data_IF_340211391256
#
_entry.id   IF_340211391256
#
_cell.length_a   1.000
_cell.length_b   1.000
_cell.length_c   1.000
_cell.angle_alpha   90.00
_cell.angle_beta   90.00
_cell.angle_gamma   90.00
#
_symmetry.space_group_name_H-M   'P 1'
#
loop_
_entity.id
_entity.type
_entity.pdbx_description
1 polymer ?
#
# COMPACT_ATOMS: atom_id res chain seq x y z
N UNK A 1 2.78 -18.28 -0.90
CA UNK A 1 2.14 -17.19 -0.62
C UNK A 1 1.56 -16.83 0.95
N UNK A 2 1.72 -15.85 1.88
CA UNK A 2 0.31 -15.89 2.91
C UNK A 2 -1.30 -15.55 2.50
N UNK A 3 -1.98 -16.57 3.21
CA UNK A 3 -3.17 -16.53 3.06
C UNK A 3 -4.23 -15.06 3.79
N UNK A 4 -4.12 -14.24 3.41
CA UNK A 4 -5.30 -12.88 4.15
C UNK A 4 -6.23 -13.25 4.58
N UNK A 5 -6.83 -14.11 3.76
CA UNK A 5 -8.12 -14.05 3.87
C UNK A 5 -9.15 -15.69 3.18
N UNK A 6 -9.90 -16.05 4.00
CA UNK A 6 -10.56 -17.01 3.38
C UNK A 6 -11.19 -17.29 2.34
N UNK A 7 -11.63 -18.44 1.68
CA UNK A 7 -12.13 -18.72 0.56
C UNK A 7 -14.04 -17.66 0.61
N UNK A 8 -14.25 -17.46 1.71
CA UNK A 8 -15.51 -17.37 2.18
C UNK A 8 -15.58 -15.88 1.86
N UNK A 9 -14.47 -15.03 2.42
CA UNK A 9 -14.08 -13.98 2.94
C UNK A 9 -13.65 -13.49 1.25
N UNK A 10 -13.29 -14.13 0.20
CA UNK A 10 -12.93 -13.79 -0.71
C UNK A 10 -14.31 -13.94 -1.72
N UNK A 11 -15.16 -14.54 -1.41
CA UNK A 11 -16.30 -14.50 -2.67
C UNK A 11 -17.13 -13.17 -1.82
N UNK A 12 -17.37 -13.18 -0.05
CA UNK A 12 -18.15 -11.96 -0.01
C UNK A 12 -17.02 -10.63 -0.61
N UNK A 13 -15.89 -10.33 -0.24
CA UNK A 13 -15.03 -9.07 -1.40
C UNK A 13 -15.93 -8.99 -2.60
N UNK A 14 -15.32 -9.94 -3.32
CA UNK A 14 -16.23 -9.68 -4.96
C UNK A 14 -17.41 -9.39 -5.07
N UNK A 15 -18.50 -10.34 -4.08
CA UNK A 15 -20.03 -9.29 -4.46
C UNK A 15 -19.80 -7.83 -3.71
N UNK A 16 -18.94 -7.64 -2.86
CA UNK A 16 -19.04 -6.38 -2.38
C UNK A 16 -17.96 -5.18 -3.65
N UNK A 17 -18.13 -5.29 -4.97
CA UNK A 17 -17.46 -4.78 -5.57
C UNK A 17 -15.81 -5.00 -5.84
N UNK A 18 -15.16 -6.16 -5.10
CA UNK A 18 -13.60 -6.25 -5.02
C UNK A 18 -12.89 -5.69 -4.41
N UNK A 19 -13.99 -5.06 -3.06
CA UNK A 19 -13.02 -4.28 -2.21
C UNK A 19 -13.40 -4.79 -1.01
N UNK A 20 -12.53 -5.15 0.45
CA UNK A 20 -12.73 -4.87 1.74
C UNK A 20 -11.06 -4.74 3.10
N UNK A 21 -12.52 -3.95 3.50
CA UNK A 21 -11.47 -3.92 5.13
C UNK A 21 -10.56 -4.92 5.78
N UNK A 22 -9.26 -5.07 5.78
CA UNK A 22 -8.74 -5.72 6.22
C UNK A 22 -8.67 -6.04 7.92
N UNK A 23 -9.80 -6.14 8.88
CA UNK A 23 -9.72 -6.05 9.93
C UNK A 23 -8.54 -5.84 11.38
N UNK A 24 -7.91 -7.03 10.74
CA UNK A 24 -6.89 -7.29 11.85
C UNK A 24 -5.80 -6.21 11.28
N UNK A 25 -5.33 -5.14 10.47
CA UNK A 25 -4.95 -4.13 10.10
C UNK A 25 -5.28 -2.71 9.86
N UNK A 26 -6.67 -2.60 10.68
CA UNK A 26 -7.11 -1.57 10.59
C UNK A 26 -8.34 -0.89 11.45
N UNK A 27 -8.14 0.09 12.05
CA UNK A 27 -8.59 1.22 13.04
C UNK A 27 -9.97 1.76 12.60
N UNK A 28 -11.09 1.76 13.17
CA UNK A 28 -12.71 2.01 13.02
C UNK A 28 -12.64 3.74 12.66
N UNK A 29 -11.88 4.15 12.92
CA UNK A 29 -11.69 5.96 12.55
C UNK A 29 -10.08 6.48 12.20
N UNK A 30 -9.60 5.63 11.02
CA UNK A 30 -8.42 6.10 10.67
C UNK A 30 -8.36 7.42 10.43
N UNK A 31 -6.81 7.74 10.49
CA UNK A 31 -6.36 9.03 10.14
C UNK A 31 -5.69 9.52 8.85
N UNK A 32 -5.36 7.92 8.49
CA UNK A 32 -4.45 7.42 7.14
C UNK A 32 -4.87 6.06 6.32
N UNK A 33 -5.50 6.18 5.55
CA UNK A 33 -6.05 5.15 4.66
C UNK A 33 -4.74 4.81 3.84
N UNK A 34 -4.67 2.88 3.94
CA UNK A 34 -3.43 2.93 3.07
C UNK A 34 -4.77 1.60 2.29
N UNK A 35 -4.50 1.50 0.82
CA UNK A 35 -4.78 0.27 0.41
C UNK A 35 -3.62 -0.18 -1.16
N UNK A 36 -4.12 -1.51 -1.46
CA UNK A 36 -2.99 -1.83 -2.40
C UNK A 36 -4.13 -2.86 -3.67
N UNK A 37 -3.57 -3.02 -4.35
CA UNK A 37 -3.74 -3.74 -5.95
C UNK A 37 -2.71 -4.69 -5.96
N UNK A 38 -3.02 -6.01 -5.93
CA UNK A 38 -1.69 -6.77 -6.19
C UNK A 38 -1.50 -7.31 -4.61
N UNK A 39 -0.63 -8.56 -4.93
CA UNK A 39 -0.49 -9.38 -3.95
C UNK A 39 0.64 -8.72 -3.07
N UNK A 40 1.98 -8.41 -3.93
CA UNK A 40 3.08 -7.68 -3.04
C UNK A 40 3.06 -6.00 -2.51
N UNK A 41 2.15 -5.55 -3.85
CA UNK A 41 1.77 -4.12 -2.66
C UNK A 41 1.13 -4.04 -1.78
N UNK A 42 0.00 -5.50 -1.59
CA UNK A 42 -1.00 -5.67 -0.33
C UNK A 42 0.15 -5.87 0.80
N UNK A 43 1.15 -6.80 0.39
CA UNK A 43 2.51 -7.55 1.58
C UNK A 43 3.36 -6.40 2.18
N UNK A 44 3.41 -4.95 0.96
CA UNK A 44 4.51 -3.99 1.23
C UNK A 44 3.42 -3.12 2.76
N UNK A 45 2.00 -2.54 2.25
CA UNK A 45 1.12 -1.84 2.47
C UNK A 45 0.91 -1.96 4.08
N UNK A 46 0.87 -3.56 4.32
CA UNK A 46 0.43 -4.00 5.25
C UNK A 46 1.67 -3.99 6.55
N UNK A 47 2.91 -4.66 5.73
CA UNK A 47 4.05 -4.03 6.40
C UNK A 47 4.59 -2.92 6.82
N UNK A 48 4.08 -2.04 6.25
CA UNK A 48 4.07 -0.59 6.48
C UNK A 48 3.87 -0.40 7.94
N UNK A 49 2.08 -0.76 7.87
CA UNK A 49 1.43 -0.42 8.72
C UNK A 49 1.81 -1.07 10.30
N UNK A 50 2.70 -2.07 10.03
CA UNK A 50 3.17 -2.79 10.75
C UNK A 50 4.50 -1.93 11.57
N UNK A 51 5.09 -1.08 10.44
CA UNK A 51 6.23 -0.91 11.09
C UNK A 51 5.76 1.25 11.73
N UNK A 52 4.79 1.33 11.13
CA UNK A 52 4.27 2.72 11.57
C UNK A 52 4.04 2.47 12.98
N UNK A 53 2.67 1.77 13.34
CA UNK A 53 2.24 1.35 14.28
C UNK A 53 3.44 1.35 15.50
N UNK A 54 4.54 0.33 15.39
CA UNK A 54 5.54 0.17 16.44
C UNK A 54 6.10 1.85 16.63
N UNK A 55 6.24 2.53 15.40
CA UNK A 55 7.34 4.04 15.86
C UNK A 55 6.12 5.21 16.38
N UNK A 56 4.98 4.90 16.08
CA UNK A 56 3.86 5.93 15.94
C UNK A 56 2.89 5.33 16.98
N UNK A 57 2.39 4.63 18.40
CA UNK A 57 1.83 3.58 18.99
C UNK A 57 0.41 3.90 18.78
N UNK A 58 -0.13 5.28 18.80
CA UNK A 58 -1.59 5.67 18.61
C UNK A 58 -1.99 6.20 17.41
N UNK A 59 -1.25 6.03 16.25
CA UNK A 59 -1.40 6.16 15.11
C UNK A 59 -2.85 5.38 14.46
N UNK A 60 -3.83 6.02 14.12
CA UNK A 60 -4.93 5.19 13.27
C UNK A 60 -4.78 4.83 12.10
N UNK A 61 -5.01 3.77 11.57
CA UNK A 61 -4.78 3.36 10.12
C UNK A 61 -5.78 2.23 9.70
N UNK A 62 -6.26 2.57 8.48
CA UNK A 62 -7.54 1.26 7.99
C UNK A 62 -6.35 0.75 6.60
N UNK A 63 -6.50 -0.43 6.44
CA UNK A 63 -5.81 -1.13 5.09
C UNK A 63 -7.37 -1.51 4.55
N UNK A 64 -7.01 -1.03 3.40
CA UNK A 64 -8.37 -1.60 1.97
C UNK A 64 -7.73 -1.86 0.99
N UNK A 65 -8.19 -3.73 1.47
CA UNK A 65 -7.40 -4.29 -0.30
C UNK A 65 -8.40 -4.02 -1.43
N UNK A 66 -7.56 -3.83 -2.62
CA UNK A 66 -8.83 -3.92 -4.06
C UNK A 66 -8.10 -5.19 -4.58
N UNK A 67 -9.18 -5.83 -4.58
CA UNK A 67 -8.85 -7.33 -5.48
C UNK A 67 -9.60 -6.99 -6.87
N UNK A 68 -10.58 -6.14 -7.23
CA UNK A 68 -11.20 -6.06 -8.74
C UNK A 68 -10.48 -4.50 -9.43
N UNK A 69 -9.93 -4.62 -10.47
CA UNK A 69 -9.84 -3.55 -10.99
C UNK A 69 -10.65 -3.76 -12.44
N UNK A 70 -10.88 -2.87 -12.67
CA UNK A 70 -11.62 -2.79 -14.11
C UNK A 70 -11.14 -1.81 -15.26
N UNK A 71 -11.36 -1.76 -16.49
CA UNK A 71 -10.92 -0.81 -17.07
C UNK A 71 -10.72 0.82 -16.54
N UNK A 72 -12.06 1.09 -15.97
CA UNK A 72 -11.99 2.80 -15.48
C UNK A 72 -12.47 2.83 -14.09
N UNK A 73 -12.81 1.48 -13.35
CA UNK A 73 -13.26 1.34 -12.08
C UNK A 73 -12.78 0.45 -11.09
N UNK A 74 -13.19 0.83 -10.19
CA UNK A 74 -12.61 -0.24 -8.70
C UNK A 74 -14.11 -1.26 -9.03
N UNK A 75 -13.72 -2.64 -9.32
CA UNK A 75 -14.80 -3.35 -9.24
C UNK A 75 -14.37 -4.36 -10.57
N UNK A 76 -15.67 -5.48 -11.20
CA UNK A 76 -16.01 -5.49 -12.15
C UNK A 76 -16.47 -4.54 -13.14
N UNK A 77 -16.95 -4.77 -14.11
CA UNK A 77 -17.32 -3.66 -15.55
C UNK A 77 -18.79 -3.85 -14.84
N UNK A 78 -19.72 -5.14 -14.85
CA UNK A 78 -20.83 -5.14 -14.37
C UNK A 78 -21.22 -4.91 -12.87
N UNK A 79 -20.31 -4.59 -11.69
CA UNK A 79 -20.30 -4.64 -10.29
C UNK A 79 -19.28 -2.97 -10.26
N UNK A 80 -19.19 -2.18 -10.64
CA UNK A 80 -18.57 -1.04 -10.42
C UNK A 80 -18.81 -0.67 -9.10
N UNK A 81 -17.39 -0.62 -8.16
CA UNK A 81 -17.61 0.74 -6.68
C UNK A 81 -18.82 1.39 -7.04
N UNK A 82 -19.88 1.91 -6.41
CA UNK A 82 -20.36 3.01 -6.36
C UNK A 82 -19.46 4.13 -5.05
N UNK A 83 -20.10 5.68 -5.15
CA UNK A 83 -19.42 6.30 -4.29
C UNK A 83 -19.81 6.24 -3.09
N UNK A 84 -20.82 5.95 -2.50
CA UNK A 84 -21.34 6.16 -1.63
C UNK A 84 -20.50 4.74 -0.63
N UNK A 85 -20.15 3.57 -1.43
CA UNK A 85 -19.39 2.36 -1.42
C UNK A 85 -17.88 3.04 -1.30
N UNK A 86 -17.36 3.87 -1.73
CA UNK A 86 -16.48 4.11 -1.96
C UNK A 86 -16.01 5.24 -0.66
N UNK A 87 -16.97 5.46 0.02
CA UNK A 87 -16.99 6.46 0.76
C UNK A 87 -16.86 5.96 2.75
N UNK A 88 -17.45 4.97 2.39
CA UNK A 88 -17.61 3.59 3.67
C UNK A 88 -15.84 3.26 3.34
N UNK A 89 -15.44 3.18 2.54
CA UNK A 89 -14.14 2.06 2.33
C UNK A 89 -13.01 3.23 2.75
N UNK A 90 -13.12 4.14 1.74
CA UNK A 90 -12.08 4.99 1.64
C UNK A 90 -12.04 6.21 3.12
N UNK A 91 -12.99 6.36 3.51
CA UNK A 91 -13.48 8.09 3.90
C UNK A 91 -14.11 9.14 2.89
N UNK A 92 -13.95 10.31 3.58
CA UNK A 92 -14.55 11.21 2.71
C UNK A 92 -13.35 12.33 2.82
N UNK A 93 -12.22 12.64 3.47
CA UNK A 93 -11.33 13.53 3.86
C UNK A 93 -10.06 12.67 4.06
N UNK A 94 -9.73 11.89 4.02
CA UNK A 94 -8.87 11.14 4.72
C UNK A 94 -7.65 11.24 3.97
N UNK A 95 -6.60 11.15 3.67
CA UNK A 95 -5.79 10.90 3.35
C UNK A 95 -5.38 9.63 2.67
N UNK A 96 -5.64 9.03 1.58
CA UNK A 96 -5.00 7.97 0.61
C UNK A 96 -3.16 7.33 0.44
N UNK A 97 -2.61 6.60 0.83
CA UNK A 97 -1.71 5.94 0.22
C UNK A 97 -2.15 4.45 -0.38
N UNK A 98 -1.69 4.66 -1.57
CA UNK A 98 -2.56 3.50 -2.71
C UNK A 98 -1.12 2.79 -2.93
N UNK A 99 -0.77 1.72 -3.47
CA UNK A 99 0.20 0.78 -3.86
C UNK A 99 -0.26 0.27 -4.78
N UNK A 100 0.30 -0.23 -5.95
CA UNK A 100 -0.60 -0.95 -7.39
C UNK A 100 0.93 -1.91 -8.05
N UNK A 101 0.76 -2.40 -8.64
CA UNK A 101 1.24 -3.49 -8.77
C UNK A 101 1.15 -3.28 -10.08
N UNK A 102 0.95 -1.74 -10.87
CA UNK A 102 0.96 -1.61 -12.49
C UNK A 102 1.50 -0.02 -12.55
N UNK A 103 1.30 0.66 -13.28
CA UNK A 103 1.65 2.45 -13.24
C UNK A 103 0.96 3.00 -12.62
N UNK A 104 1.20 3.92 -11.44
CA UNK A 104 1.03 4.40 -11.26
C UNK A 104 -0.08 5.52 -11.64
N UNK A 105 -0.05 6.27 -12.95
CA UNK A 105 -1.01 6.94 -13.14
C UNK A 105 -2.44 5.84 -13.68
N UNK A 106 -2.55 4.93 -14.00
CA UNK A 106 -3.84 4.11 -14.10
C UNK A 106 -4.54 4.29 -13.10
N UNK A 107 -3.87 3.80 -11.51
CA UNK A 107 -4.77 3.49 -10.54
C UNK A 107 -4.87 5.19 -10.09
N UNK A 108 -4.15 5.56 -10.04
CA UNK A 108 -4.61 7.41 -10.13
C UNK A 108 -5.61 7.99 -10.27
N UNK A 109 -5.81 7.39 -11.61
CA UNK A 109 -6.64 8.23 -12.54
C UNK A 109 -8.10 7.46 -12.52
N UNK A 110 -8.06 6.06 -12.31
CA UNK A 110 -9.22 5.33 -11.32
C UNK A 110 -9.65 6.13 -9.84
N UNK A 111 -8.70 6.18 -9.16
CA UNK A 111 -9.40 7.18 -8.08
C UNK A 111 -9.86 8.18 -7.90
N UNK A 112 -9.73 8.90 -9.08
CA UNK A 112 -9.81 10.68 -8.95
C UNK A 112 -10.72 10.06 -9.67
N UNK A 113 -11.62 9.57 -10.14
CA UNK A 113 -13.16 9.43 -10.42
C UNK A 113 -14.17 9.65 -9.10
N UNK A 114 -13.82 8.92 -7.67
CA UNK A 114 -14.34 8.74 -6.74
C UNK A 114 -13.53 10.19 -5.69
N UNK A 115 -12.58 10.53 -5.89
CA UNK A 115 -12.15 11.62 -4.85
C UNK A 115 -11.15 12.62 -5.21
N UNK A 116 -11.24 13.88 -4.27
CA UNK A 116 -10.03 14.46 -4.91
C UNK A 116 -8.92 14.10 -4.79
N UNK A 117 -7.93 14.45 -6.09
CA UNK A 117 -6.48 14.62 -6.19
C UNK A 117 -5.51 14.93 -4.98
N UNK A 118 -6.44 15.57 -4.41
CA UNK A 118 -5.33 16.52 -3.46
C UNK A 118 -4.70 15.18 -1.58
N UNK A 119 -6.04 14.32 -1.43
CA UNK A 119 -6.37 13.07 -0.48
C UNK A 119 -5.48 11.96 -1.20
N UNK A 120 -4.68 11.76 -2.75
CA UNK A 120 -4.27 10.69 -3.02
C UNK A 120 -2.77 11.13 -3.39
N UNK A 121 -2.09 9.80 -3.00
CA UNK A 121 -1.09 9.57 -3.24
C UNK A 121 -0.43 8.00 -3.58
N UNK A 122 -0.57 8.39 -5.06
CA UNK A 122 0.27 6.00 -5.66
C UNK A 122 1.14 6.04 -5.88
N UNK A 123 1.55 5.06 -5.32
CA UNK A 123 3.14 4.56 -6.09
C UNK A 123 2.44 3.47 -6.84
N UNK A 124 3.08 3.20 -7.51
CA UNK A 124 2.96 2.10 -8.70
C UNK A 124 4.52 1.52 -9.34
N UNK A 125 4.34 0.54 -10.02
CA UNK A 125 5.55 -0.11 -10.75
C UNK A 125 6.07 0.07 -12.11
N UNK A 126 6.83 -0.01 -12.15
CA UNK A 126 7.52 0.56 -13.71
C UNK A 126 9.04 -0.21 -13.81
N UNK A 127 8.91 -1.77 -14.50
CA UNK A 127 9.94 -2.27 -14.66
C UNK A 127 10.88 -1.23 -15.95
N UNK A 128 12.14 -0.68 -15.66
CA UNK A 128 12.83 -0.27 -16.24
C UNK A 128 14.12 -1.06 -16.97
N UNK A 129 14.41 -2.23 -17.04
CA UNK A 129 14.97 -3.54 -17.50
C UNK A 129 16.55 -3.23 -16.96
N UNK A 130 16.43 -3.38 -15.44
CA UNK A 130 17.81 -3.22 -14.69
C UNK A 130 17.35 -4.96 -13.77
N UNK A 131 18.85 -5.16 -13.60
CA UNK A 131 18.58 -5.98 -12.82
C UNK A 131 19.04 -5.50 -11.33
N UNK A 132 17.92 -6.11 -10.85
CA UNK A 132 18.13 -5.35 -9.20
C UNK A 132 17.90 -6.64 -8.08
N UNK A 133 17.90 -6.71 -7.00
CA UNK A 133 17.20 -7.30 -5.65
C UNK A 133 15.65 -7.13 -5.98
N UNK A 134 14.76 -8.30 -4.93
CA UNK A 134 13.38 -7.47 -5.27
C UNK A 134 13.28 -6.88 -4.51
N UNK A 135 13.95 -6.02 -3.49
CA UNK A 135 13.60 -5.35 -2.29
C UNK A 135 14.15 -3.73 -3.14
N UNK A 136 15.46 -3.76 -3.71
CA UNK A 136 16.01 -2.88 -4.58
C UNK A 136 15.05 -2.17 -5.87
N UNK A 137 13.82 -3.18 -6.77
CA UNK A 137 13.04 -2.86 -7.87
C UNK A 137 11.77 -1.98 -6.61
N UNK A 138 11.44 -2.61 -5.58
CA UNK A 138 10.22 -1.80 -5.33
C UNK A 138 10.75 -0.29 -4.57
N UNK A 139 12.14 -0.11 -4.26
CA UNK A 139 13.20 0.69 -3.87
C UNK A 139 12.99 1.80 -4.87
N UNK A 140 13.14 1.22 -5.86
CA UNK A 140 13.44 2.02 -6.89
C UNK A 140 11.98 2.59 -7.42
N UNK A 141 11.17 1.86 -7.45
CA UNK A 141 9.73 2.73 -7.59
C UNK A 141 8.77 3.21 -6.54
N UNK A 142 9.59 3.66 -5.27
CA UNK A 142 8.75 3.98 -4.13
C UNK A 142 7.64 3.44 -3.59
N UNK A 143 7.89 1.54 -3.89
CA UNK A 143 6.48 1.09 -3.63
C UNK A 143 6.77 0.10 -2.61
N UNK A 144 7.75 0.30 -1.94
CA UNK A 144 8.36 -0.73 -0.65
C UNK A 144 7.51 0.09 0.90
N UNK A 145 7.70 -0.87 1.53
CA UNK A 145 7.06 -0.78 3.54
C UNK A 145 7.86 0.63 3.61
N UNK A 146 9.40 0.53 3.41
CA UNK A 146 9.49 1.72 4.26
C UNK A 146 9.25 3.62 2.65
N UNK A 147 9.21 3.32 1.98
CA UNK A 147 8.09 4.03 1.45
C UNK A 147 7.37 4.87 1.47
N UNK A 148 6.13 3.87 1.92
CA UNK A 148 4.95 4.19 2.41
C UNK A 148 4.90 4.39 4.04
N UNK A 149 6.02 4.10 4.73
CA UNK A 149 6.09 4.26 6.07
C UNK A 149 6.73 5.90 6.05
N UNK A 150 7.77 6.34 5.03
CA UNK A 150 8.03 7.74 4.98
C UNK A 150 7.10 8.71 5.08
N UNK A 151 6.00 8.44 3.44
CA UNK A 151 5.09 9.00 3.49
C UNK A 151 4.10 9.56 5.00
N UNK A 152 3.90 8.28 5.66
CA UNK A 152 2.94 8.30 7.26
C UNK A 152 4.01 9.22 7.96
N UNK A 153 5.32 9.50 8.07
CA UNK A 153 5.73 10.25 9.02
C UNK A 153 5.72 11.25 8.10
N UNK A 154 6.02 11.57 7.08
CA UNK A 154 5.90 13.09 6.17
C UNK A 154 4.47 13.79 7.13
N UNK A 155 3.36 12.77 6.61
CA UNK A 155 2.44 13.56 7.54
C UNK A 155 1.91 13.74 8.47
N UNK A 156 2.91 13.28 9.38
CA UNK A 156 2.86 14.02 10.89
C UNK A 156 4.11 14.82 11.43
N UNK A 157 4.84 15.24 10.44
CA UNK A 157 6.07 15.88 10.66
C UNK A 157 6.86 15.19 11.67
N UNK A 158 7.28 13.56 11.15
CA UNK A 158 8.09 13.05 11.94
C UNK A 158 9.54 13.23 11.39
N UNK A 159 10.35 14.01 11.05
CA UNK A 159 11.54 13.70 10.56
C UNK A 159 12.17 12.62 11.13
N UNK A 160 12.43 12.47 12.03
CA UNK A 160 13.05 11.52 12.50
C UNK A 160 13.02 10.10 11.85
N UNK A 161 11.48 9.59 11.51
CA UNK A 161 11.69 8.35 11.51
C UNK A 161 11.78 8.83 10.12
N UNK A 162 12.02 9.60 9.01
CA UNK A 162 11.93 9.96 7.49
C UNK A 162 13.37 9.46 7.46
N UNK A 163 14.54 9.82 8.14
CA UNK A 163 15.55 9.48 8.51
C UNK A 163 15.92 7.81 8.90
N UNK A 164 15.32 7.89 9.60
CA UNK A 164 15.09 6.31 10.09
C UNK A 164 14.87 5.71 8.51
N UNK A 165 13.85 5.55 7.96
CA UNK A 165 13.69 4.63 6.94
C UNK A 165 14.26 4.86 5.68
N UNK A 166 15.07 6.37 5.65
CA UNK A 166 15.84 6.25 4.25
C UNK A 166 17.27 5.98 4.66
N UNK A 167 17.86 5.52 6.00
CA UNK A 167 18.87 4.92 6.19
C UNK A 167 18.92 3.34 6.14
N UNK A 168 17.91 2.48 6.67
CA UNK A 168 17.20 1.29 5.75
C UNK A 168 17.62 1.16 4.19
N UNK A 169 16.72 1.77 3.73
CA UNK A 169 16.72 1.93 2.58
C UNK A 169 17.96 2.20 2.26
N UNK A 170 18.65 2.80 2.30
CA UNK A 170 20.39 2.72 1.70
C UNK A 170 21.65 1.94 2.62
N UNK A 171 21.55 1.24 3.78
CA UNK A 171 21.68 0.13 3.65
C UNK A 171 21.44 -0.95 2.92
N UNK A 172 20.02 -0.91 2.51
CA UNK A 172 19.79 -2.35 1.90
C UNK A 172 20.74 -1.95 0.49
N UNK A 173 20.86 -0.59 -0.33
CA UNK A 173 21.20 -0.36 -1.60
C UNK A 173 22.70 -0.82 -1.41
N UNK A 174 23.26 -0.50 -0.29
CA UNK A 174 24.88 -0.53 -0.73
C UNK A 174 25.19 -2.23 -0.52
N UNK A 175 24.22 -2.68 0.53
CA UNK A 175 24.89 -4.61 0.61
C UNK A 175 24.14 -5.04 -0.42
N UNK A 176 23.35 -4.64 -0.96
CA UNK A 176 22.92 -5.27 -2.43
C UNK A 176 23.86 -5.34 -3.57
N UNK A 177 24.27 -3.66 -3.43
CA UNK A 177 25.02 -3.15 -4.32
C UNK A 177 26.49 -4.32 -4.60
N UNK A 178 26.72 -4.52 -3.15
CA UNK A 178 28.12 -5.72 -2.92
C UNK A 178 27.92 -6.54 -2.79
N UNK A 179 27.04 -7.70 -2.66
CA UNK A 179 26.29 -8.73 -2.52
C UNK A 179 25.65 -9.37 -3.54
N UNK A 180 25.04 -8.65 -4.07
CA UNK A 180 23.72 -9.28 -4.87
C UNK A 180 22.90 -9.71 -4.60
N UNK A 181 22.37 -9.23 -2.95
CA UNK A 181 20.98 -9.94 -2.02
C UNK A 181 20.77 -8.65 -1.52
N UNK A 182 19.47 -8.55 -1.01
CA UNK A 182 19.06 -8.05 0.01
C UNK A 182 19.22 -8.42 1.46
N UNK A 183 19.37 -7.45 2.47
CA UNK A 183 19.27 -7.22 4.22
C UNK A 183 18.09 -8.99 4.75
N UNK A 184 19.18 -9.80 5.47
CA UNK A 184 18.25 -10.61 5.48
C UNK A 184 16.69 -10.17 6.54
N UNK A 185 17.13 -8.93 7.34
CA UNK A 185 15.96 -8.61 7.92
C UNK A 185 14.49 -8.11 7.22
N UNK A 186 14.99 -7.53 5.22
CA UNK A 186 14.16 -7.40 5.06
C UNK A 186 13.78 -8.65 4.03
N UNK A 187 14.39 -9.43 3.98
CA UNK A 187 13.79 -10.82 3.40
C UNK A 187 12.88 -11.36 4.40
N UNK A 188 13.50 -11.31 5.54
CA UNK A 188 12.53 -12.50 6.67
C UNK A 188 11.28 -11.97 7.65
N UNK A 189 11.53 -10.35 7.12
CA UNK A 189 10.25 -9.77 7.77
C UNK A 189 8.61 -10.29 7.68
N UNK A 190 8.04 -10.60 8.48
CA UNK A 190 7.04 -11.15 8.97
C UNK A 190 5.79 -10.34 9.47
N UNK A 191 4.57 -10.60 9.09
CA UNK A 191 3.25 -10.04 9.63
C UNK A 191 3.00 -10.65 10.91
#
# INVERSE_FOLDING_TARGET
>A
MPRWITNTQSEFQFEQGGVDIFAFASDHDPDIILTAAGDIPSREALYAIRIIKQDIPNIKLRFVNINSLSYNAIGTINNPLTQESFDHFFTKDKLILANFHGYSNTLNQILSQYTNQKRLRVHGFSDQGTTTTPFEMLSLNQASRYHLAIDIANQYGRNDLIIKYRDIINQNHAHAAEFGTDLSFITNFTF
#
